data_IF_391359974534
#
_entry.id   IF_391359974534
#
_cell.length_a   1.000
_cell.length_b   1.000
_cell.length_c   1.000
_cell.angle_alpha   90.00
_cell.angle_beta   90.00
_cell.angle_gamma   90.00
#
_symmetry.space_group_name_H-M   'P 1'
#
loop_
_entity.id
_entity.type
_entity.pdbx_description
1 polymer ?
#
# COMPACT_ATOMS: atom_id res chain seq x y z
N UNK A 1 -25.61 0.00 -4.18
CA UNK A 1 -25.57 0.93 -3.08
C UNK A 1 -26.28 2.43 -4.42
N UNK A 2 -27.04 1.90 -5.27
CA UNK A 2 -27.78 2.61 -6.52
C UNK A 2 -28.56 3.87 -5.69
N UNK A 3 -28.63 4.22 -4.55
CA UNK A 3 -30.02 4.92 -4.33
C UNK A 3 -29.31 5.95 -3.37
N UNK A 4 -28.23 5.89 -2.45
CA UNK A 4 -27.18 6.90 -2.00
C UNK A 4 -26.72 8.57 -2.77
N UNK A 5 -26.26 7.66 -3.92
CA UNK A 5 -25.45 8.83 -4.60
C UNK A 5 -26.53 10.20 -5.45
N UNK A 6 -27.93 9.59 -5.08
CA UNK A 6 -28.82 10.69 -5.81
C UNK A 6 -29.14 12.32 -4.65
N UNK A 7 -28.43 12.54 -3.10
CA UNK A 7 -29.10 13.42 -2.39
C UNK A 7 -27.72 14.08 -2.36
N UNK A 8 -28.11 15.31 -2.27
CA UNK A 8 -26.33 16.10 -1.34
C UNK A 8 -25.57 16.77 -2.39
N UNK A 9 -25.09 17.56 -1.84
CA UNK A 9 -23.98 18.79 -2.44
C UNK A 9 -22.83 17.79 -2.34
N UNK A 10 -21.70 18.17 -2.92
CA UNK A 10 -20.42 17.72 -3.35
C UNK A 10 -19.87 17.07 -2.20
N UNK A 11 -19.55 18.33 -1.13
CA UNK A 11 -19.29 17.96 0.26
C UNK A 11 -20.03 16.90 1.00
N UNK A 12 -21.36 16.47 0.90
CA UNK A 12 -21.73 15.98 1.69
C UNK A 12 -21.60 14.73 0.95
N UNK A 13 -21.49 14.35 -0.28
CA UNK A 13 -21.30 12.93 -0.73
C UNK A 13 -20.04 12.34 -0.59
N UNK A 14 -18.78 13.02 -0.24
CA UNK A 14 -17.60 13.09 0.11
C UNK A 14 -17.61 11.23 1.28
N UNK A 15 -18.35 12.01 2.55
CA UNK A 15 -18.53 11.05 3.76
C UNK A 15 -19.18 9.45 2.98
N UNK A 16 -20.32 9.93 2.67
CA UNK A 16 -20.71 8.53 1.74
C UNK A 16 -20.45 8.03 0.62
N UNK A 17 -19.30 8.47 -0.39
CA UNK A 17 -18.86 8.04 -1.51
C UNK A 17 -17.25 7.15 -1.29
N UNK A 18 -16.90 8.01 0.14
CA UNK A 18 -15.96 7.02 0.89
C UNK A 18 -16.18 6.14 1.57
N UNK A 19 -17.31 6.18 2.20
CA UNK A 19 -17.39 4.81 3.29
C UNK A 19 -18.74 3.60 2.47
N UNK A 20 -19.17 4.08 0.94
CA UNK A 20 -19.54 3.37 -0.21
C UNK A 20 -18.73 2.40 -0.94
N UNK A 21 -17.43 3.04 -1.06
CA UNK A 21 -16.03 2.98 -1.31
C UNK A 21 -15.15 2.00 0.16
N UNK A 22 -15.17 2.23 0.99
CA UNK A 22 -14.35 1.47 2.27
C UNK A 22 -15.60 0.00 2.73
N UNK A 23 -16.74 0.27 2.31
CA UNK A 23 -17.92 -0.86 2.88
C UNK A 23 -18.13 -2.16 1.88
N UNK A 24 -17.70 -1.32 0.90
CA UNK A 24 -17.78 -2.78 -0.43
C UNK A 24 -16.85 -3.11 -0.43
N UNK A 25 -15.58 -3.33 0.07
CA UNK A 25 -14.57 -4.10 0.10
C UNK A 25 -14.76 -5.42 0.64
N UNK A 26 -15.55 -5.89 1.26
CA UNK A 26 -16.08 -6.94 2.02
C UNK A 26 -16.76 -7.71 1.11
N UNK A 27 -17.63 -7.25 -0.04
CA UNK A 27 -18.37 -8.18 -0.26
C UNK A 27 -17.36 -8.50 -2.18
N UNK A 28 -16.33 -7.94 -2.55
CA UNK A 28 -15.36 -7.84 -3.91
C UNK A 28 -14.23 -8.08 -3.33
N UNK A 29 -13.58 -9.15 -4.04
CA UNK A 29 -11.77 -9.15 -3.71
C UNK A 29 -11.47 -8.42 -4.61
N UNK A 30 -11.78 -7.67 -5.78
CA UNK A 30 -11.40 -7.07 -6.69
C UNK A 30 -10.75 -5.78 -6.15
N UNK A 31 -11.36 -5.21 -5.39
CA UNK A 31 -10.98 -4.10 -4.77
C UNK A 31 -10.22 -3.82 -3.84
N UNK A 32 -10.09 -4.77 -2.75
CA UNK A 32 -8.93 -4.69 -1.88
C UNK A 32 -7.62 -5.00 -2.46
N UNK A 33 -7.78 -5.75 -3.74
CA UNK A 33 -6.80 -6.16 -4.37
C UNK A 33 -5.95 -4.84 -5.67
N UNK A 34 -6.91 -4.50 -5.96
CA UNK A 34 -6.61 -2.71 -6.69
C UNK A 34 -6.12 -1.83 -5.91
N UNK A 35 -7.00 -1.51 -4.33
CA UNK A 35 -6.00 -0.94 -3.20
C UNK A 35 -4.52 -0.96 -3.13
N UNK A 36 -4.34 -2.31 -2.61
CA UNK A 36 -3.38 -2.89 -2.29
C UNK A 36 -2.19 -2.25 -3.71
N UNK A 37 -2.69 -3.01 -4.68
CA UNK A 37 -1.95 -2.99 -6.11
C UNK A 37 -1.50 -1.34 -6.22
N UNK A 38 -2.18 0.12 -5.90
CA UNK A 38 -1.94 1.14 -5.90
C UNK A 38 -1.38 1.73 -4.92
N UNK A 39 -1.49 1.27 -3.61
CA UNK A 39 -0.68 1.24 -2.56
C UNK A 39 0.95 1.08 -2.65
N UNK A 40 0.90 -0.12 -2.73
CA UNK A 40 2.41 -0.52 -3.81
C UNK A 40 3.00 0.08 -5.08
N UNK A 41 2.39 0.82 -5.87
CA UNK A 41 2.94 1.32 -6.95
C UNK A 41 3.12 2.84 -6.67
N UNK A 42 2.18 3.18 -5.76
CA UNK A 42 2.84 4.91 -5.10
C UNK A 42 3.88 4.47 -4.20
N UNK A 43 4.35 3.35 -3.44
CA UNK A 43 5.44 3.30 -2.68
C UNK A 43 6.92 2.67 -3.48
N UNK A 44 6.56 2.20 -4.57
CA UNK A 44 7.40 2.04 -5.46
C UNK A 44 7.84 3.02 -6.50
N UNK A 45 7.11 4.07 -6.85
CA UNK A 45 7.38 5.39 -7.51
C UNK A 45 8.05 6.18 -6.36
N UNK A 46 7.54 6.33 -5.21
CA UNK A 46 8.72 7.19 -4.46
C UNK A 46 10.09 6.49 -3.93
N UNK A 47 10.17 5.07 -3.58
CA UNK A 47 11.68 4.63 -3.57
C UNK A 47 12.19 4.29 -4.67
N UNK A 48 11.49 4.35 -5.82
CA UNK A 48 12.57 4.43 -7.44
C UNK A 48 13.01 5.73 -7.30
N UNK A 49 11.76 7.09 -7.19
CA UNK A 49 12.55 8.37 -7.35
C UNK A 49 13.85 8.95 -6.43
N UNK A 50 13.94 8.12 -5.40
CA UNK A 50 14.77 7.83 -4.40
C UNK A 50 16.74 7.76 -4.59
N UNK A 51 16.35 5.60 -4.96
CA UNK A 51 17.23 5.02 -5.86
C UNK A 51 18.05 5.32 -7.32
N UNK A 52 16.95 6.02 -7.89
CA UNK A 52 17.35 6.45 -9.41
C UNK A 52 17.88 7.50 -9.24
N UNK A 53 17.52 8.28 -8.16
CA UNK A 53 18.70 9.84 -7.87
C UNK A 53 17.83 11.25 -8.90
N UNK A 54 16.91 10.79 -9.61
CA UNK A 54 15.92 11.22 -10.68
C UNK A 54 15.43 12.67 -9.59
N UNK A 55 15.40 12.81 -8.32
CA UNK A 55 14.44 13.73 -7.86
C UNK A 55 15.17 14.08 -6.24
N UNK A 56 15.80 13.07 -5.80
CA UNK A 56 16.21 13.26 -4.78
C UNK A 56 17.64 13.00 -4.70
N UNK A 57 18.87 13.78 -3.56
CA UNK A 57 20.38 13.20 -3.46
C UNK A 57 20.50 11.41 -3.06
N UNK A 58 21.38 11.23 -4.57
CA UNK A 58 21.68 9.55 -4.05
C UNK A 58 22.29 9.51 -3.09
N UNK A 59 21.75 7.94 -2.34
CA UNK A 59 22.65 7.68 -1.32
C UNK A 59 24.00 7.31 -1.62
N UNK A 60 24.67 7.29 -0.78
CA UNK A 60 26.37 7.05 -0.73
C UNK A 60 26.56 5.21 -1.04
N UNK A 61 25.95 4.86 -0.72
CA UNK A 61 25.65 3.13 -0.61
C UNK A 61 25.33 2.93 -2.21
N UNK A 62 26.06 1.95 -2.92
CA UNK A 62 25.74 1.50 -4.11
C UNK A 62 24.65 0.15 -3.89
N UNK A 63 23.71 0.49 -4.37
CA UNK A 63 22.64 -0.52 -4.62
C UNK A 63 22.59 -0.92 -6.18
N UNK A 64 23.39 -2.68 -5.52
CA UNK A 64 23.35 -3.41 -6.86
C UNK A 64 22.01 -2.94 -8.08
N UNK A 65 20.78 -3.09 -7.43
CA UNK A 65 19.88 -3.40 -8.21
C UNK A 65 18.78 -2.51 -7.89
N UNK A 66 18.67 -0.89 -8.02
CA UNK A 66 18.29 -0.20 -7.78
C UNK A 66 16.76 -0.04 -8.07
N UNK A 67 16.13 -1.08 -9.03
CA UNK A 67 14.49 -1.17 -9.59
C UNK A 67 14.03 -2.20 -8.90
N UNK A 68 14.62 -3.61 -8.54
CA UNK A 68 14.58 -4.51 -7.61
C UNK A 68 14.40 -4.10 -5.95
N UNK A 69 15.13 -3.21 -5.90
CA UNK A 69 15.25 -2.95 -4.42
C UNK A 69 14.12 -2.23 -4.12
N UNK A 70 13.53 -1.30 -5.20
CA UNK A 70 12.49 -0.44 -5.18
C UNK A 70 10.98 -0.95 -4.59
N UNK A 71 11.19 -2.14 -5.72
CA UNK A 71 9.89 -2.68 -5.92
C UNK A 71 9.85 -3.68 -4.76
N UNK A 72 10.97 -4.12 -4.25
CA UNK A 72 10.58 -5.36 -2.82
C UNK A 72 10.57 -4.69 -2.04
N UNK A 73 11.35 -3.27 -1.47
CA UNK A 73 10.69 -2.70 -0.63
C UNK A 73 9.23 -2.29 -0.11
N UNK A 74 9.08 -1.43 -1.40
CA UNK A 74 7.18 -1.31 -1.48
C UNK A 74 6.65 -3.17 -1.14
N UNK A 75 6.90 -3.74 -2.32
CA UNK A 75 6.45 -5.28 -1.64
C UNK A 75 6.03 -5.90 0.01
N UNK A 76 7.34 -5.81 0.61
CA UNK A 76 7.65 -5.96 1.67
C UNK A 76 6.71 -5.10 2.86
N UNK A 77 6.79 -3.89 2.40
CA UNK A 77 6.04 -3.06 3.44
C UNK A 77 4.29 -3.18 3.07
N UNK A 78 3.81 -3.57 1.83
CA UNK A 78 2.46 -4.41 2.15
C UNK A 78 2.20 -5.16 2.85
N UNK A 79 3.13 -6.41 2.99
CA UNK A 79 3.06 -7.38 3.74
C UNK A 79 3.99 -7.65 5.08
N UNK A 80 3.53 -6.72 6.02
CA UNK A 80 4.13 -7.07 7.01
C UNK A 80 4.12 -7.79 8.72
N UNK A 81 3.10 -8.77 8.03
CA UNK A 81 2.65 -10.04 8.66
C UNK A 81 3.89 -11.12 8.33
N UNK A 82 4.35 -11.02 7.14
CA UNK A 82 5.89 -12.00 6.61
C UNK A 82 6.88 -11.35 6.85
N UNK A 83 7.14 -10.25 7.46
CA UNK A 83 8.44 -10.34 7.74
C UNK A 83 9.71 -10.19 6.92
N UNK A 84 8.86 -10.16 5.40
CA UNK A 84 10.10 -10.06 4.32
C UNK A 84 10.74 -8.54 4.71
N UNK A 85 10.41 -7.03 5.39
CA UNK A 85 11.14 -5.74 5.17
C UNK A 85 12.92 -6.39 6.17
N UNK A 86 12.65 -7.39 6.91
CA UNK A 86 13.78 -7.69 8.23
C UNK A 86 14.64 -8.69 7.56
N UNK A 87 14.36 -9.45 5.99
CA UNK A 87 14.62 -10.69 5.98
C UNK A 87 15.58 -9.89 4.82
N UNK A 88 14.98 -9.05 4.34
CA UNK A 88 15.70 -8.50 2.38
C UNK A 88 16.29 -7.49 2.89
N UNK A 89 15.80 -6.51 3.38
CA UNK A 89 16.03 -4.73 3.90
C UNK A 89 16.63 -4.69 5.54
N UNK A 90 17.85 -5.52 6.20
CA UNK A 90 18.04 -5.49 7.34
C UNK A 90 18.57 -3.80 8.05
N UNK A 91 18.28 -4.42 9.17
CA UNK A 91 18.16 -2.97 9.82
C UNK A 91 19.32 -1.77 9.92
N UNK A 92 20.38 -1.90 9.24
CA UNK A 92 21.85 -1.32 8.49
C UNK A 92 20.73 -0.63 7.35
N UNK A 93 20.49 -1.08 6.46
CA UNK A 93 19.78 -0.24 4.99
C UNK A 93 18.70 0.79 5.86
N UNK A 94 17.71 0.35 6.65
CA UNK A 94 16.74 1.16 7.39
C UNK A 94 17.41 2.46 7.84
N UNK A 95 18.49 2.13 8.51
CA UNK A 95 19.17 3.64 8.68
C UNK A 95 19.49 4.40 7.77
N UNK A 96 20.06 3.76 6.95
CA UNK A 96 20.01 4.89 5.46
C UNK A 96 19.04 5.52 4.82
N UNK A 97 18.02 5.35 4.76
CA UNK A 97 16.97 5.78 4.60
C UNK A 97 16.62 7.28 4.67
N UNK A 98 15.94 7.90 4.43
CA UNK A 98 15.71 9.56 4.71
C UNK A 98 14.53 9.32 5.69
N UNK A 99 13.99 10.17 6.74
CA UNK A 99 12.77 10.75 7.26
C UNK A 99 11.92 10.72 6.94
N UNK A 100 11.56 11.14 5.61
CA UNK A 100 10.28 10.63 4.87
C UNK A 100 10.22 9.69 4.21
N UNK A 101 11.28 8.95 3.65
CA UNK A 101 10.99 7.68 3.09
C UNK A 101 10.12 6.66 4.13
N UNK A 102 11.19 6.53 5.42
CA UNK A 102 10.65 6.08 6.83
C UNK A 102 9.30 5.92 7.18
N UNK A 103 8.93 7.18 6.86
CA UNK A 103 7.32 7.83 7.39
C UNK A 103 6.68 7.15 6.21
N UNK A 104 6.50 6.82 4.79
CA UNK A 104 5.66 6.66 3.53
C UNK A 104 5.97 4.94 3.95
N UNK A 105 6.94 4.66 4.09
CA UNK A 105 7.43 3.09 4.93
C UNK A 105 5.86 2.46 5.39
N UNK A 106 5.84 3.32 7.01
CA UNK A 106 5.32 3.20 7.88
C UNK A 106 3.84 3.23 7.60
N UNK A 107 3.22 4.33 6.83
CA UNK A 107 2.24 4.79 6.39
C UNK A 107 1.69 3.39 5.66
N UNK A 108 2.91 3.24 4.51
CA UNK A 108 1.98 2.17 3.55
C UNK A 108 2.02 0.77 4.29
N UNK A 109 2.85 0.42 6.00
CA UNK A 109 2.69 -0.83 6.21
C UNK A 109 0.82 -0.38 7.20
N UNK A 110 0.74 0.51 7.62
CA UNK A 110 -0.32 1.01 8.29
C UNK A 110 -1.97 0.34 7.37
N UNK A 111 -1.14 1.11 6.34
CA UNK A 111 -2.67 1.22 5.27
C UNK A 111 -2.54 -0.45 4.76
N UNK A 112 -1.86 -0.91 4.53
CA UNK A 112 -2.10 -2.63 3.98
C UNK A 112 -2.54 -3.26 4.60
N UNK A 113 -2.74 -3.01 6.37
CA UNK A 113 -3.00 -4.20 7.28
C UNK A 113 -4.64 -4.39 7.04
N UNK A 114 -5.51 -2.90 7.05
CA UNK A 114 -7.23 -3.15 6.24
C UNK A 114 -7.24 -3.66 5.33
N UNK A 115 -6.20 -3.13 4.21
CA UNK A 115 -6.69 -3.84 2.99
C UNK A 115 -6.84 -5.20 2.82
N UNK A 116 -5.47 -6.03 3.31
CA UNK A 116 -5.12 -7.58 3.54
C UNK A 116 -6.53 -8.12 4.41
N UNK A 117 -6.77 -7.12 5.51
CA UNK A 117 -7.76 -7.59 6.35
C UNK A 117 -9.18 -7.85 5.82
N UNK A 118 -9.20 -7.07 4.26
CA UNK A 118 -10.45 -7.16 3.58
C UNK A 118 -10.00 -8.28 2.74
N UNK A 119 -9.18 -8.45 2.32
CA UNK A 119 -9.33 -9.30 1.09
C UNK A 119 -8.91 -10.58 1.89
N UNK A 120 -8.97 -10.91 2.64
CA UNK A 120 -9.22 -12.18 3.84
C UNK A 120 -10.52 -12.50 3.81
N UNK A 121 -11.08 -11.37 4.15
CA UNK A 121 -12.84 -11.29 4.80
C UNK A 121 -13.35 -11.65 3.03
N UNK A 122 -13.14 -11.02 2.14
CA UNK A 122 -13.57 -11.28 0.56
C UNK A 122 -13.33 -12.93 0.20
N UNK A 123 -12.00 -13.51 0.59
CA UNK A 123 -11.82 -14.87 0.13
C UNK A 123 -12.53 -15.78 1.23
N UNK A 124 -12.74 -15.54 2.39
CA UNK A 124 -13.19 -16.28 2.89
C UNK A 124 -14.78 -16.13 2.45
N UNK A 125 -15.43 -15.22 2.37
CA UNK A 125 -16.98 -14.85 1.69
C UNK A 125 -17.51 -15.95 0.14
N UNK A 126 -16.06 -16.06 -0.81
CA UNK A 126 -16.35 -16.94 -1.78
C UNK A 126 -15.89 -17.98 -1.55
N UNK A 127 -15.31 -18.65 -0.34
CA UNK A 127 -14.83 -19.67 -0.22
C UNK A 127 -15.69 -20.90 0.68
N UNK A 128 -16.98 -19.62 1.38
CA UNK A 128 -18.06 -20.14 2.45
C UNK A 128 -18.47 -21.35 1.05
N UNK A 129 -18.47 -22.38 1.16
CA UNK A 129 -19.57 -23.31 0.49
C UNK A 129 -20.83 -23.30 1.11
N UNK A 130 -21.80 -23.46 -0.44
CA UNK A 130 -23.02 -23.16 0.65
C UNK A 130 -23.49 -24.84 0.37
#
# INVERSE_FOLDING_TARGET
MQFASKIGSFGQKLPYLIFGWLSDYGHSIARPLVGLAIVWAVGFACFWGFFAGCCVPKPSIVIDRPFGSAIGLSFSNLFPLFGFNRLYFGAEFMKFLPASLKAISSIQTVVSLPLLFFLGLGLRQRFRLR
#
